data_IF_269028811783
#
_entry.id   IF_269028811783
#
_cell.length_a   1.000
_cell.length_b   1.000
_cell.length_c   1.000
_cell.angle_alpha   90.00
_cell.angle_beta   90.00
_cell.angle_gamma   90.00
#
_symmetry.space_group_name_H-M   'P 1'
#
loop_
_entity.id
_entity.type
_entity.pdbx_description
1 polymer ?
#
# COMPACT_ATOMS: atom_id res chain seq x y z
N UNK A 1 29.85 54.89 -6.07
CA UNK A 1 30.22 53.82 -5.48
C UNK A 1 29.06 52.98 -4.80
N UNK A 2 27.82 54.03 -4.54
CA UNK A 2 26.79 53.62 -4.11
C UNK A 2 25.94 52.86 -5.09
N UNK A 3 26.15 53.06 -6.22
CA UNK A 3 24.68 52.20 -7.37
C UNK A 3 25.38 50.82 -7.59
N UNK A 4 26.53 50.24 -7.12
CA UNK A 4 27.17 48.87 -7.13
C UNK A 4 26.67 48.31 -6.49
N UNK A 5 26.83 48.99 -5.15
CA UNK A 5 26.08 48.36 -3.83
C UNK A 5 24.55 48.02 -3.86
N UNK A 6 23.76 49.26 -4.04
CA UNK A 6 22.50 49.22 -4.02
C UNK A 6 21.86 47.89 -5.16
N UNK A 7 22.87 47.61 -6.26
CA UNK A 7 22.37 46.93 -7.04
C UNK A 7 22.95 45.24 -6.61
N UNK A 8 23.80 44.94 -5.83
CA UNK A 8 24.05 44.08 -5.10
C UNK A 8 23.07 43.37 -3.96
N UNK A 9 22.63 44.42 -3.41
CA UNK A 9 21.59 44.31 -2.34
C UNK A 9 19.95 43.84 -2.81
N UNK A 10 20.17 44.06 -4.22
CA UNK A 10 18.80 43.94 -4.50
C UNK A 10 18.67 42.59 -5.30
N UNK A 11 19.93 42.33 -5.85
CA UNK A 11 20.22 41.01 -6.41
C UNK A 11 19.95 39.71 -6.00
N UNK A 12 20.77 40.37 -4.27
CA UNK A 12 20.36 38.64 -3.06
C UNK A 12 19.16 39.08 -2.59
N UNK A 13 17.95 40.14 -2.74
CA UNK A 13 17.08 39.94 -2.11
C UNK A 13 16.10 39.49 -3.06
N UNK A 14 16.16 39.52 -4.60
CA UNK A 14 15.32 38.89 -5.35
C UNK A 14 16.14 36.89 -5.04
N UNK A 15 16.61 36.82 -4.98
CA UNK A 15 17.44 35.37 -5.11
C UNK A 15 17.20 34.70 -3.70
N UNK A 16 16.96 35.36 -2.26
CA UNK A 16 16.06 35.17 -0.99
C UNK A 16 14.90 35.31 -1.59
N UNK A 17 14.17 36.03 -2.24
CA UNK A 17 12.89 35.84 -2.36
C UNK A 17 12.39 34.14 -3.24
N UNK A 18 13.38 33.89 -4.35
CA UNK A 18 13.16 32.85 -5.34
C UNK A 18 13.39 31.76 -4.40
N UNK A 19 14.27 31.53 -3.41
CA UNK A 19 14.52 30.12 -2.63
C UNK A 19 13.42 30.34 -1.30
N UNK A 20 13.07 31.33 -0.97
CA UNK A 20 12.13 31.07 -0.46
C UNK A 20 10.41 30.90 -0.81
N UNK A 21 10.42 30.75 -2.11
CA UNK A 21 9.21 30.68 -2.98
C UNK A 21 9.48 29.37 -3.46
N UNK A 22 10.43 28.56 -3.70
CA UNK A 22 10.60 26.76 -3.61
C UNK A 22 10.73 26.42 -2.96
N UNK A 23 11.27 27.06 -1.42
CA UNK A 23 11.07 25.99 -0.30
C UNK A 23 9.54 25.73 0.58
N UNK A 24 8.65 27.04 0.12
CA UNK A 24 7.35 26.84 0.75
C UNK A 24 6.19 25.97 -0.27
N UNK A 25 6.58 25.74 -1.72
CA UNK A 25 5.92 25.10 -2.63
C UNK A 25 6.20 23.30 -2.12
N UNK A 26 7.61 22.79 -1.73
CA UNK A 26 7.45 21.73 -0.93
C UNK A 26 7.10 21.29 0.19
N UNK A 27 6.68 22.00 0.75
CA UNK A 27 6.24 21.81 2.28
C UNK A 27 4.18 21.36 2.47
N UNK A 28 3.69 21.93 0.95
CA UNK A 28 2.54 21.82 0.95
C UNK A 28 2.14 20.17 0.23
N UNK A 29 3.17 19.52 0.21
CA UNK A 29 2.23 18.13 -0.49
C UNK A 29 1.51 17.32 0.41
N UNK A 30 0.04 17.79 0.10
CA UNK A 30 -0.65 16.59 1.30
C UNK A 30 -0.44 15.06 0.91
N UNK A 31 -0.41 14.07 1.47
CA UNK A 31 -0.04 13.39 0.69
C UNK A 31 -1.36 12.47 -0.18
N UNK A 32 -0.98 12.29 -1.57
CA UNK A 32 -2.74 12.14 -2.05
C UNK A 32 -2.92 10.74 -1.19
N UNK A 33 -4.31 10.60 -1.42
CA UNK A 33 -4.99 9.49 -0.66
C UNK A 33 -4.31 7.95 -1.61
N UNK A 34 -3.96 7.33 -0.26
CA UNK A 34 -3.42 5.93 -1.05
C UNK A 34 -4.32 5.68 -1.36
N UNK A 35 -4.46 4.79 -2.56
CA UNK A 35 -5.30 3.72 -3.16
C UNK A 35 -5.62 2.96 -2.52
N UNK A 36 -6.54 2.56 -1.69
CA UNK A 36 -7.49 1.71 -0.90
C UNK A 36 -7.45 0.31 -1.01
N UNK A 37 -6.66 -1.26 -0.63
CA UNK A 37 -6.96 -2.41 -1.19
C UNK A 37 -8.52 -2.38 -0.47
N UNK A 38 -9.64 -2.61 -1.13
CA UNK A 38 -11.05 -3.03 -0.85
C UNK A 38 -11.13 -4.51 -1.29
N UNK A 39 -11.71 -5.18 -0.48
CA UNK A 39 -11.47 -6.65 -0.31
C UNK A 39 -12.99 -6.95 0.64
N UNK A 40 -14.18 -7.92 -0.15
CA UNK A 40 -14.83 -8.92 0.74
C UNK A 40 -14.54 -9.92 1.03
N UNK A 41 -14.30 -9.42 2.74
CA UNK A 41 -13.77 -10.70 3.88
C UNK A 41 -15.17 -11.81 4.11
N UNK A 42 -14.73 -12.85 4.52
CA UNK A 42 -15.78 -13.49 4.58
C UNK A 42 -15.39 -13.86 5.82
N UNK A 43 -16.59 -13.93 7.29
CA UNK A 43 -16.61 -14.72 7.82
C UNK A 43 -17.60 -15.94 8.96
N UNK A 44 -18.21 -16.70 9.54
CA UNK A 44 -18.57 -17.24 10.27
C UNK A 44 -19.39 -17.10 11.49
N UNK A 45 -20.71 -16.23 11.75
CA UNK A 45 -21.37 -15.74 12.75
C UNK A 45 -22.41 -16.75 13.27
N UNK A 46 -22.28 -17.32 14.36
CA UNK A 46 -23.42 -18.00 14.98
C UNK A 46 -24.65 -17.14 14.84
N UNK A 47 -25.83 -17.71 14.34
CA UNK A 47 -26.61 -16.93 14.33
C UNK A 47 -28.26 -18.13 14.20
N UNK A 48 -29.47 -18.25 15.64
CA UNK A 48 -29.01 -16.76 16.12
C UNK A 48 -27.76 -17.30 17.37
N UNK A 49 -27.74 -16.20 18.16
CA UNK A 49 -26.87 -16.99 18.94
C UNK A 49 -27.24 -17.76 20.32
N UNK A 50 -25.93 -18.70 20.31
CA UNK A 50 -26.61 -19.96 21.35
C UNK A 50 -27.01 -21.09 20.39
N UNK A 51 -27.22 -21.11 19.20
CA UNK A 51 -28.13 -21.91 18.66
C UNK A 51 -27.08 -23.30 17.77
N UNK A 52 -26.07 -22.98 18.09
CA UNK A 52 -25.00 -23.66 17.20
C UNK A 52 -24.70 -23.81 15.84
N UNK A 53 -25.23 -23.03 15.69
CA UNK A 53 -25.91 -22.85 13.77
C UNK A 53 -25.18 -21.19 13.14
N UNK A 54 -24.73 -21.67 12.20
CA UNK A 54 -23.04 -20.94 11.53
C UNK A 54 -23.39 -20.01 10.05
N UNK A 55 -23.37 -19.22 10.00
CA UNK A 55 -24.26 -18.73 8.74
C UNK A 55 -22.88 -17.41 8.48
N UNK A 56 -22.79 -17.70 6.90
CA UNK A 56 -21.77 -16.90 6.36
C UNK A 56 -22.11 -15.39 6.23
N UNK A 57 -20.85 -14.43 6.55
CA UNK A 57 -21.50 -12.86 6.45
C UNK A 57 -20.45 -13.15 5.71
N UNK A 58 -20.68 -11.59 4.97
CA UNK A 58 -19.23 -11.31 4.19
C UNK A 58 -19.53 -9.68 4.71
N UNK A 59 -18.25 -9.12 4.78
CA UNK A 59 -18.17 -7.58 4.88
C UNK A 59 -17.78 -7.00 4.01
N UNK A 60 -17.70 -5.60 3.53
CA UNK A 60 -16.60 -4.90 2.65
C UNK A 60 -15.18 -4.38 3.82
N UNK A 61 -14.17 -4.54 3.63
CA UNK A 61 -13.30 -4.08 4.19
C UNK A 61 -11.96 -3.08 2.90
N UNK A 62 -11.41 -2.31 3.89
CA UNK A 62 -10.92 -1.36 3.25
C UNK A 62 -9.20 -1.19 4.20
N UNK A 63 -8.06 -1.06 3.73
CA UNK A 63 -6.71 -1.99 3.94
C UNK A 63 -6.20 -0.72 3.54
N UNK A 64 -5.22 -0.01 4.40
CA UNK A 64 -4.01 0.26 3.73
C UNK A 64 -2.96 -0.28 3.46
N UNK A 65 -2.15 0.13 1.94
CA UNK A 65 -1.27 -0.90 1.11
C UNK A 65 0.00 -0.97 1.94
N UNK A 66 0.24 0.55 2.58
CA UNK A 66 1.24 0.96 3.66
C UNK A 66 1.66 0.06 4.84
N UNK A 67 0.18 -0.29 5.34
CA UNK A 67 0.28 -0.90 7.06
C UNK A 67 -0.08 -2.33 6.46
N UNK A 68 0.00 -3.30 5.25
CA UNK A 68 -0.56 -4.33 4.88
C UNK A 68 1.00 -5.03 4.81
N UNK A 69 0.79 -6.11 4.73
CA UNK A 69 1.88 -7.66 4.95
C UNK A 69 0.81 -8.96 4.05
N UNK A 70 1.37 -9.26 2.96
CA UNK A 70 0.87 -10.71 2.44
C UNK A 70 1.93 -11.54 2.85
N UNK A 71 1.94 -13.02 3.68
CA UNK A 71 2.34 -13.47 3.91
C UNK A 71 2.42 -14.69 3.13
N UNK A 72 3.07 -15.41 2.21
CA UNK A 72 3.35 -16.62 1.55
C UNK A 72 3.79 -17.88 2.16
N UNK A 73 3.18 -18.87 2.93
CA UNK A 73 3.34 -19.86 3.41
C UNK A 73 3.81 -21.14 2.45
N UNK A 74 4.73 -21.98 2.65
CA UNK A 74 4.77 -23.31 2.51
C UNK A 74 4.45 -23.37 0.79
N UNK A 75 4.67 -22.15 0.09
CA UNK A 75 4.61 -22.44 -1.53
C UNK A 75 5.79 -23.03 -2.41
N UNK A 76 6.34 -23.89 -1.62
CA UNK A 76 7.52 -24.60 -2.35
C UNK A 76 6.99 -25.53 -3.39
N UNK A 77 8.27 -25.17 -4.53
CA UNK A 77 7.59 -26.29 -6.25
C UNK A 77 7.34 -27.77 -5.11
N UNK A 78 8.57 -28.13 -4.74
CA UNK A 78 8.54 -29.78 -4.16
C UNK A 78 7.23 -29.50 -2.61
N UNK A 79 6.67 -30.66 -2.70
CA UNK A 79 6.07 -31.09 -1.21
C UNK A 79 6.78 -32.47 -0.96
N UNK A 80 6.76 -32.81 0.30
CA UNK A 80 6.75 -34.45 0.35
C UNK A 80 5.54 -35.02 0.07
N UNK A 81 4.35 -34.48 0.06
CA UNK A 81 3.13 -34.96 0.07
C UNK A 81 2.79 -34.47 -1.67
N UNK A 82 2.68 -35.44 -2.43
CA UNK A 82 2.17 -34.89 -4.47
C UNK A 82 1.18 -34.39 -4.40
N UNK A 83 0.42 -34.84 -3.44
CA UNK A 83 -1.54 -34.01 -3.41
C UNK A 83 -1.35 -32.75 -3.00
N UNK A 84 -0.40 -32.32 -2.33
CA UNK A 84 -0.49 -30.99 -2.10
C UNK A 84 0.56 -30.45 -3.17
N UNK A 85 1.77 -31.17 -3.24
CA UNK A 85 2.47 -30.18 -4.52
C UNK A 85 1.67 -30.07 -5.82
N UNK A 86 0.50 -30.75 -6.13
CA UNK A 86 -0.69 -30.49 -7.20
C UNK A 86 -1.31 -29.49 -7.41
N UNK A 87 -1.96 -29.50 -5.83
CA UNK A 87 -3.09 -28.34 -5.07
C UNK A 87 -2.17 -27.17 -5.11
N UNK A 88 -0.97 -27.15 -4.70
CA UNK A 88 -0.19 -25.81 -4.79
C UNK A 88 0.00 -25.41 -6.63
N UNK A 89 0.38 -25.94 -7.17
CA UNK A 89 0.69 -25.82 -8.36
C UNK A 89 -0.08 -25.56 -9.33
N UNK A 90 -1.50 -25.69 -8.57
CA UNK A 90 -2.73 -25.24 -9.74
C UNK A 90 -3.15 -24.07 -9.45
N UNK A 91 -2.88 -23.73 -7.89
CA UNK A 91 -2.96 -22.64 -7.10
C UNK A 91 -2.24 -21.25 -7.77
N UNK A 92 -0.56 -21.76 -7.99
CA UNK A 92 0.39 -20.89 -7.99
C UNK A 92 0.24 -19.58 -9.11
N UNK A 93 -0.32 -20.13 -10.10
CA UNK A 93 -0.20 -19.36 -10.89
C UNK A 93 -1.51 -17.60 -10.77
N UNK A 94 -2.45 -17.79 -10.38
CA UNK A 94 -3.85 -17.13 -9.70
C UNK A 94 -2.94 -16.16 -8.64
N UNK A 95 -2.46 -17.10 -7.45
CA UNK A 95 -1.62 -16.14 -6.35
C UNK A 95 -0.27 -15.50 -6.79
N UNK A 96 0.31 -16.06 -7.99
CA UNK A 96 1.29 -14.81 -8.49
C UNK A 96 0.82 -13.54 -9.19
N UNK A 97 -0.35 -13.53 -9.39
CA UNK A 97 -0.75 -12.40 -10.12
C UNK A 97 -2.02 -11.52 -8.89
N UNK A 98 -2.59 -11.83 -8.41
CA UNK A 98 -2.84 -11.23 -6.65
C UNK A 98 -1.54 -10.56 -5.94
N UNK A 99 -0.26 -11.62 -5.58
CA UNK A 99 0.98 -10.73 -5.11
C UNK A 99 1.42 -10.05 -6.32
N UNK A 100 1.64 -9.81 -7.70
CA UNK A 100 2.33 -8.98 -8.42
C UNK A 100 1.20 -7.84 -8.01
N UNK A 101 0.12 -7.82 -8.25
CA UNK A 101 -0.90 -6.56 -8.25
C UNK A 101 -0.82 -5.74 -6.68
N UNK A 102 -0.52 -6.52 -5.58
CA UNK A 102 -0.51 -6.17 -4.56
C UNK A 102 1.05 -5.47 -4.20
N UNK A 103 2.09 -6.39 -5.04
CA UNK A 103 3.15 -5.49 -4.84
C UNK A 103 3.31 -3.84 -5.65
N UNK A 104 2.66 -3.63 -6.53
CA UNK A 104 2.63 -3.03 -7.38
C UNK A 104 1.97 -1.80 -6.45
N UNK A 105 0.55 -1.81 -5.93
CA UNK A 105 0.43 -1.03 -4.73
C UNK A 105 1.02 -0.78 -3.52
N UNK A 106 2.07 -1.28 -3.28
CA UNK A 106 3.04 -0.87 -2.32
C UNK A 106 3.11 -2.43 -1.04
N UNK A 107 1.78 -3.39 -1.11
CA UNK A 107 1.95 -4.18 -0.23
C UNK A 107 3.24 -4.94 0.13
N UNK A 108 3.91 -4.97 1.87
CA UNK A 108 4.89 -5.62 1.83
C UNK A 108 4.28 -7.45 1.36
N UNK A 109 5.58 -8.11 0.91
CA UNK A 109 5.63 -9.35 0.55
C UNK A 109 6.40 -10.30 1.46
N UNK A 110 5.70 -11.26 2.08
CA UNK A 110 6.67 -12.31 2.65
C UNK A 110 6.89 -13.59 2.48
#
# INVERSE_FOLDING_TARGET
MEEIMMRRSSVFSVILLAVMFTGLWAAAAEPEPADMLTFNARSRVESPAGSGKYEAVIKRVQWDPKKTAIVVIDMGKKHWCRGAERRAAEMAPQMNEFIKAARRKGVMIV
#
